data_IF_058351943804
#
_entry.id   IF_058351943804
#
_cell.length_a   1.000
_cell.length_b   1.000
_cell.length_c   1.000
_cell.angle_alpha   90.00
_cell.angle_beta   90.00
_cell.angle_gamma   90.00
#
_symmetry.space_group_name_H-M   'P 1'
#
loop_
_entity.id
_entity.type
_entity.pdbx_description
1 polymer ?
#
# COMPACT_ATOMS: atom_id res chain seq x y z
N UNK A 1 -13.96 2.92 20.73
CA UNK A 1 -12.36 2.88 19.94
C UNK A 1 -12.39 3.61 19.44
N UNK A 2 -12.78 4.36 18.36
CA UNK A 2 -13.32 4.85 17.22
C UNK A 2 -12.98 6.63 18.25
N UNK A 3 -13.44 6.63 18.89
CA UNK A 3 -13.07 8.11 19.40
C UNK A 3 -11.84 8.37 19.87
N UNK A 4 -12.01 7.54 21.16
CA UNK A 4 -10.06 7.37 21.70
C UNK A 4 -8.71 7.37 20.78
N UNK A 5 -9.18 6.55 19.56
CA UNK A 5 -8.07 6.51 19.00
C UNK A 5 -8.33 7.71 17.99
N UNK A 6 -8.82 8.67 17.98
CA UNK A 6 -9.11 9.89 17.51
C UNK A 6 -8.20 10.93 18.01
N UNK A 7 -8.60 10.90 19.48
CA UNK A 7 -8.35 11.64 20.24
C UNK A 7 -6.37 11.60 20.26
N UNK A 8 -6.60 9.91 20.71
CA UNK A 8 -5.14 9.65 20.82
C UNK A 8 -3.76 10.27 19.48
N UNK A 9 -4.84 10.28 18.07
CA UNK A 9 -3.79 11.05 16.96
C UNK A 9 -3.66 11.85 16.55
N UNK A 10 -4.97 12.85 17.80
CA UNK A 10 -4.65 14.72 17.88
C UNK A 10 -3.77 14.90 19.08
N UNK A 11 -3.73 13.80 19.87
CA UNK A 11 -2.11 14.10 20.91
C UNK A 11 -0.91 14.32 20.34
N UNK A 12 -0.78 13.38 19.25
CA UNK A 12 0.34 13.09 18.83
C UNK A 12 0.71 14.15 18.24
N UNK A 13 -0.43 14.94 16.74
CA UNK A 13 -0.19 16.22 16.70
C UNK A 13 0.34 17.12 17.13
N UNK A 14 -0.31 17.48 18.68
CA UNK A 14 -0.01 18.20 19.67
C UNK A 14 1.13 18.24 19.80
N UNK A 15 2.21 17.34 19.93
CA UNK A 15 3.40 16.94 20.33
C UNK A 15 4.17 16.93 19.50
N UNK A 16 3.78 17.77 18.28
CA UNK A 16 4.42 17.81 17.07
C UNK A 16 4.89 16.76 16.20
N UNK A 17 4.45 15.71 16.26
CA UNK A 17 4.82 14.46 15.75
C UNK A 17 3.87 14.78 14.09
N UNK A 18 4.26 14.36 13.01
CA UNK A 18 3.64 14.29 11.51
C UNK A 18 3.45 12.86 11.54
N UNK A 19 2.12 12.50 11.45
CA UNK A 19 1.24 11.25 11.74
C UNK A 19 1.39 10.72 9.92
N UNK A 20 2.23 9.88 9.08
CA UNK A 20 2.12 9.37 7.96
C UNK A 20 1.45 8.22 8.04
N UNK A 21 0.93 7.13 9.37
CA UNK A 21 -0.22 6.33 8.99
C UNK A 21 -0.39 5.63 10.01
N UNK A 22 -1.19 5.12 10.53
CA UNK A 22 -2.64 4.80 11.61
C UNK A 22 -3.44 3.95 11.38
N UNK A 23 -3.47 2.87 12.23
CA UNK A 23 -4.79 2.18 12.35
C UNK A 23 -5.03 1.24 13.95
N UNK A 24 -5.29 0.49 14.41
CA UNK A 24 -5.65 0.22 15.35
C UNK A 24 -4.39 -0.81 15.93
N UNK A 25 -3.46 -0.64 14.88
CA UNK A 25 -2.55 -1.71 15.49
C UNK A 25 -1.25 -1.29 15.20
N UNK A 26 -1.36 -0.42 14.81
CA UNK A 26 0.50 0.36 14.67
C UNK A 26 0.35 1.93 14.10
N UNK A 27 1.22 2.73 14.31
CA UNK A 27 1.38 4.18 14.16
C UNK A 27 2.52 4.60 13.79
N UNK A 28 2.41 4.89 12.55
CA UNK A 28 3.83 5.51 11.46
C UNK A 28 3.79 7.08 11.87
N UNK A 29 4.78 7.47 12.34
CA UNK A 29 5.46 8.82 12.62
C UNK A 29 6.66 9.41 12.01
N UNK A 30 6.48 10.49 11.61
CA UNK A 30 7.69 11.58 11.02
C UNK A 30 8.46 12.41 11.97
N UNK A 31 9.46 11.87 12.52
CA UNK A 31 10.09 13.03 13.63
C UNK A 31 10.71 13.86 13.91
N UNK A 32 10.89 14.08 12.20
CA UNK A 32 11.52 15.10 11.91
C UNK A 32 13.00 15.13 12.37
N UNK A 33 13.50 14.08 12.91
CA UNK A 33 14.64 14.18 13.64
C UNK A 33 15.82 13.32 12.25
N UNK A 34 17.13 14.42 12.34
CA UNK A 34 17.73 13.55 11.26
C UNK A 34 18.62 12.46 11.46
N UNK A 35 18.73 11.95 12.91
CA UNK A 35 19.70 11.02 13.63
C UNK A 35 18.89 10.01 14.76
N UNK A 36 19.60 8.91 14.59
CA UNK A 36 18.62 8.33 15.26
C UNK A 36 18.78 8.13 16.35
N UNK A 37 19.30 8.49 17.31
CA UNK A 37 19.57 9.07 18.57
C UNK A 37 18.82 10.01 19.45
N UNK A 38 18.31 11.16 18.23
CA UNK A 38 17.69 12.12 18.06
C UNK A 38 15.89 11.85 18.34
N UNK A 39 15.92 10.60 16.91
CA UNK A 39 14.70 10.39 16.91
C UNK A 39 14.23 9.52 18.18
N UNK A 40 15.21 8.58 18.82
CA UNK A 40 14.70 7.78 19.64
C UNK A 40 14.21 8.83 21.07
N UNK A 41 15.13 9.52 21.33
CA UNK A 41 14.76 10.57 22.12
C UNK A 41 13.77 11.15 22.32
N UNK A 42 13.36 11.69 21.07
CA UNK A 42 11.78 12.26 20.80
C UNK A 42 10.64 10.76 21.04
N UNK A 43 10.73 9.86 20.36
CA UNK A 43 10.04 8.87 20.55
C UNK A 43 9.51 8.37 22.33
N UNK A 44 10.88 8.37 22.71
CA UNK A 44 10.76 8.42 24.46
C UNK A 44 9.86 9.38 25.48
N UNK A 45 10.20 10.42 24.55
CA UNK A 45 9.62 11.76 25.46
C UNK A 45 8.05 11.78 24.97
N UNK A 46 8.12 11.61 23.95
CA UNK A 46 6.17 11.39 23.29
C UNK A 46 5.76 10.04 24.21
N UNK A 47 6.26 8.84 24.40
CA UNK A 47 5.57 8.25 24.77
C UNK A 47 5.80 8.34 26.51
N UNK A 48 6.69 9.13 27.39
CA UNK A 48 6.55 9.27 28.78
C UNK A 48 5.05 10.45 28.40
N UNK A 49 4.70 11.63 27.65
CA UNK A 49 4.01 12.48 27.59
C UNK A 49 2.69 12.27 27.37
N UNK A 50 2.75 10.80 26.71
CA UNK A 50 1.41 10.73 26.42
C UNK A 50 0.66 9.61 27.29
N UNK A 51 1.56 8.58 28.35
CA UNK A 51 1.29 7.62 29.46
C UNK A 51 1.11 9.11 31.02
N UNK A 52 1.73 10.07 30.80
CA UNK A 52 0.76 11.34 31.98
C UNK A 52 -0.61 11.22 31.73
N UNK A 53 -1.26 10.92 30.83
CA UNK A 53 -2.79 11.10 30.63
C UNK A 53 -3.39 10.36 30.75
N UNK A 54 -4.71 10.28 31.93
CA UNK A 54 -5.19 9.20 32.68
C UNK A 54 -6.18 8.66 30.95
N UNK A 55 -6.32 9.26 30.53
CA UNK A 55 -6.87 8.98 29.14
C UNK A 55 -6.30 7.64 28.47
N UNK A 56 -5.24 7.80 28.53
CA UNK A 56 -4.34 6.92 27.47
C UNK A 56 -2.74 6.10 28.90
N UNK A 57 -3.61 5.68 29.78
CA UNK A 57 -2.97 5.11 30.55
C UNK A 57 -2.58 3.95 30.41
N UNK A 58 -3.63 3.29 30.11
CA UNK A 58 -3.64 1.76 29.32
C UNK A 58 -3.39 1.71 28.41
N UNK A 59 -2.79 2.20 27.42
CA UNK A 59 -1.91 2.13 26.04
C UNK A 59 -0.31 1.89 26.04
N UNK A 60 -0.65 0.87 25.52
CA UNK A 60 0.96 0.39 25.47
C UNK A 60 1.53 1.03 24.53
N UNK A 61 2.37 1.39 23.55
CA UNK A 61 3.34 1.66 22.42
C UNK A 61 4.40 1.46 22.65
N UNK A 62 5.38 0.32 21.75
CA UNK A 62 6.43 0.45 21.49
C UNK A 62 6.82 0.67 20.49
N UNK A 63 7.95 1.08 20.07
CA UNK A 63 8.92 1.53 18.98
C UNK A 63 9.32 0.28 18.06
N UNK A 64 8.80 -0.20 17.43
CA UNK A 64 9.35 -1.04 16.94
C UNK A 64 10.67 -0.83 15.73
N UNK A 65 10.65 0.00 14.71
CA UNK A 65 11.22 0.20 13.54
C UNK A 65 11.47 1.76 13.55
N UNK A 66 13.04 2.24 13.06
CA UNK A 66 13.42 3.29 12.89
C UNK A 66 13.47 3.33 11.72
N UNK A 67 13.20 4.45 10.73
CA UNK A 67 13.64 4.04 9.09
C UNK A 67 14.87 6.11 8.81
N UNK A 68 15.45 5.78 8.00
CA UNK A 68 16.70 6.37 7.78
C UNK A 68 15.82 7.15 6.47
N UNK A 69 14.77 6.64 5.68
CA UNK A 69 14.10 6.68 4.23
C UNK A 69 12.81 6.02 4.35
N UNK A 70 11.65 6.48 4.15
CA UNK A 70 10.41 5.62 3.78
C UNK A 70 9.55 6.18 2.71
N UNK A 71 9.48 5.56 1.85
CA UNK A 71 8.47 5.62 0.96
C UNK A 71 7.02 4.41 1.13
N UNK A 72 6.02 5.39 1.49
CA UNK A 72 5.14 4.97 2.08
C UNK A 72 3.41 5.49 1.05
N UNK A 73 3.38 3.73 0.46
CA UNK A 73 1.68 3.90 0.07
C UNK A 73 0.42 3.08 0.72
N UNK A 74 0.55 2.32 0.96
CA UNK A 74 -0.47 1.83 2.33
C UNK A 74 0.73 0.76 3.49
N UNK A 75 -0.37 0.12 3.91
CA UNK A 75 0.72 -1.51 4.76
C UNK A 75 1.29 -2.31 4.65
N UNK A 76 0.68 -2.14 3.15
CA UNK A 76 1.17 -3.77 1.98
C UNK A 76 2.21 -3.02 1.17
N UNK A 77 2.24 -2.08 1.07
CA UNK A 77 3.28 -1.35 -0.66
C UNK A 77 3.81 -0.15 0.08
N UNK A 78 5.23 -0.20 0.69
CA UNK A 78 5.85 0.31 1.40
C UNK A 78 7.89 0.03 1.20
N UNK A 79 9.04 0.69 1.45
CA UNK A 79 9.85 0.19 0.42
C UNK A 79 10.51 1.68 1.65
N UNK A 80 12.04 1.03 2.40
CA UNK A 80 12.63 1.93 3.28
C UNK A 80 14.17 1.67 3.56
N UNK A 81 15.34 2.16 4.37
CA UNK A 81 16.36 2.15 5.16
C UNK A 81 15.86 2.21 6.23
N UNK A 82 16.40 0.83 6.97
CA UNK A 82 15.73 0.30 8.23
C UNK A 82 17.17 0.78 8.94
N UNK A 83 17.12 1.89 10.00
CA UNK A 83 18.15 2.29 10.96
C UNK A 83 18.29 1.20 11.72
N UNK A 84 19.32 0.47 11.84
CA UNK A 84 19.86 -0.45 12.73
C UNK A 84 20.12 0.15 14.26
N UNK A 85 19.55 -0.21 14.96
CA UNK A 85 19.36 0.09 16.25
C UNK A 85 20.40 -1.26 16.96
N UNK A 86 21.21 -0.48 17.83
CA UNK A 86 22.36 -1.16 18.09
C UNK A 86 21.85 -2.63 19.19
N UNK A 87 20.68 -2.60 19.59
CA UNK A 87 20.32 -3.46 20.70
C UNK A 87 18.96 -4.10 20.26
N UNK A 88 18.34 -3.98 19.27
CA UNK A 88 17.59 -4.88 18.44
C UNK A 88 17.61 -5.97 19.05
N UNK A 89 16.42 -7.34 19.24
CA UNK A 89 15.89 -8.75 18.95
C UNK A 89 16.28 -8.68 17.42
N UNK A 90 16.80 -9.77 16.57
CA UNK A 90 16.41 -9.67 15.47
C UNK A 90 15.01 -10.89 15.52
N UNK A 91 14.10 -10.01 15.10
CA UNK A 91 12.92 -10.77 14.35
C UNK A 91 12.88 -10.96 12.84
N UNK A 92 13.01 -11.99 12.75
CA UNK A 92 12.81 -12.58 11.65
C UNK A 92 13.75 -13.62 10.40
N UNK A 93 13.46 -14.02 10.63
CA UNK A 93 14.09 -15.75 9.73
C UNK A 93 13.46 -15.88 8.22
N UNK A 94 14.35 -15.54 7.67
CA UNK A 94 14.39 -15.40 5.98
C UNK A 94 15.89 -15.08 5.33
N UNK A 95 16.68 -14.73 6.22
CA UNK A 95 17.69 -14.72 5.06
C UNK A 95 18.73 -15.71 5.43
N UNK A 96 19.19 -16.25 4.05
CA UNK A 96 20.40 -17.34 4.17
C UNK A 96 21.24 -17.08 4.35
N UNK A 97 22.37 -17.46 5.71
CA UNK A 97 23.70 -16.57 6.05
C UNK A 97 24.45 -16.66 4.73
N UNK A 98 24.84 -15.85 3.95
CA UNK A 98 26.00 -16.05 3.39
C UNK A 98 26.85 -15.53 4.15
N UNK A 99 27.67 -16.58 4.65
CA UNK A 99 29.34 -16.48 5.02
C UNK A 99 29.78 -16.19 4.47
N UNK A 100 30.13 -14.64 4.47
CA UNK A 100 31.54 -13.95 4.27
C UNK A 100 31.20 -12.59 5.02
N UNK A 101 31.82 -12.37 5.86
CA UNK A 101 32.05 -11.08 7.12
C UNK A 101 33.77 -10.29 5.99
N UNK A 102 32.66 -9.09 5.36
CA UNK A 102 33.46 -8.05 5.16
C UNK A 102 33.25 -6.93 5.70
N UNK A 103 33.68 -5.93 6.13
CA UNK A 103 33.32 -4.75 6.92
C UNK A 103 33.26 -3.49 6.05
N UNK A 104 31.85 -3.74 6.44
CA UNK A 104 31.42 -2.39 5.61
C UNK A 104 29.76 -2.20 6.20
N UNK A 105 29.20 -1.24 6.15
CA UNK A 105 27.81 -1.20 7.15
C UNK A 105 26.74 -1.48 6.32
N UNK A 106 26.46 -2.53 5.85
CA UNK A 106 25.49 -3.24 4.92
C UNK A 106 24.08 -2.19 5.46
N UNK A 107 23.79 -1.33 4.87
CA UNK A 107 22.25 -1.05 4.84
C UNK A 107 21.11 -2.01 4.19
N UNK A 108 20.25 -2.03 5.08
CA UNK A 108 19.14 -3.14 5.33
C UNK A 108 18.16 -2.21 4.29
N UNK A 109 17.48 -2.52 3.27
CA UNK A 109 16.79 -2.08 2.53
C UNK A 109 15.36 -3.07 2.56
N UNK A 110 14.62 -2.10 3.29
CA UNK A 110 13.33 -3.06 3.38
C UNK A 110 12.13 -2.90 2.16
N UNK A 111 11.81 -3.76 1.37
CA UNK A 111 10.75 -3.63 0.22
C UNK A 111 9.89 -4.62 0.12
N UNK A 112 8.62 -3.71 0.08
CA UNK A 112 7.61 -4.66 0.29
C UNK A 112 6.36 -4.51 -0.43
N UNK A 113 6.24 -4.69 -1.69
CA UNK A 113 5.38 -3.77 -2.76
C UNK A 113 4.58 -4.62 -2.93
N UNK A 114 3.29 -5.25 -2.68
CA UNK A 114 2.27 -5.92 -3.02
C UNK A 114 1.63 -5.55 -4.63
N UNK A 115 1.82 -4.48 -4.73
CA UNK A 115 1.30 -3.80 -6.33
C UNK A 115 2.06 -4.46 -7.40
N UNK A 116 3.42 -5.39 -7.01
CA UNK A 116 4.16 -5.55 -7.65
C UNK A 116 4.12 -7.02 -7.86
N UNK A 117 3.45 -7.69 -7.12
CA UNK A 117 3.14 -8.90 -7.51
C UNK A 117 2.21 -9.44 -8.55
N UNK A 118 1.35 -8.13 -8.62
CA UNK A 118 0.55 -7.89 -9.94
C UNK A 118 1.49 -7.63 -11.09
N UNK A 119 2.40 -7.49 -11.53
CA UNK A 119 3.33 -7.74 -12.45
C UNK A 119 3.79 -8.97 -13.07
N UNK A 120 3.94 -9.49 -13.94
CA UNK A 120 4.69 -10.35 -14.90
C UNK A 120 6.14 -10.51 -14.22
N UNK A 121 6.35 -11.65 -13.37
CA UNK A 121 7.47 -12.56 -12.49
C UNK A 121 8.39 -11.63 -13.35
N UNK A 122 8.79 -11.67 -14.57
CA UNK A 122 9.95 -11.01 -15.24
C UNK A 122 10.20 -9.72 -14.93
N UNK A 123 9.44 -8.94 -14.76
CA UNK A 123 9.49 -7.58 -14.20
C UNK A 123 9.29 -7.25 -13.00
N UNK A 124 8.82 -7.86 -12.01
CA UNK A 124 9.37 -7.78 -10.72
C UNK A 124 10.20 -7.11 -10.25
N UNK A 125 11.16 -8.31 -10.63
CA UNK A 125 12.77 -7.19 -10.28
C UNK A 125 12.93 -5.90 -10.79
N UNK A 126 12.28 -5.78 -12.05
CA UNK A 126 12.65 -4.27 -12.24
C UNK A 126 12.38 -3.46 -11.70
N UNK A 127 11.27 -3.71 -11.50
CA UNK A 127 10.57 -2.85 -10.85
C UNK A 127 10.95 -3.00 -8.75
N UNK A 128 11.34 -3.62 -8.23
CA UNK A 128 11.95 -3.43 -7.14
C UNK A 128 13.55 -2.51 -6.94
N UNK A 129 14.07 -3.36 -8.24
CA UNK A 129 15.09 -2.03 -8.46
C UNK A 129 15.20 -0.68 -8.31
N UNK A 130 14.21 -0.17 -9.57
CA UNK A 130 13.71 1.13 -9.78
C UNK A 130 13.94 2.00 -8.48
N UNK A 131 12.80 1.26 -7.79
CA UNK A 131 11.77 1.76 -6.42
C UNK A 131 13.08 2.01 -5.14
N UNK A 132 13.99 1.03 -5.00
CA UNK A 132 14.66 0.79 -4.21
C UNK A 132 15.77 1.78 -4.38
N UNK A 133 15.94 2.03 -5.55
CA UNK A 133 17.25 2.93 -6.10
C UNK A 133 16.50 4.29 -6.14
N UNK A 134 15.56 4.47 -5.90
CA UNK A 134 14.80 5.93 -6.12
C UNK A 134 14.67 6.35 -4.39
N UNK A 135 14.62 5.34 -3.67
CA UNK A 135 14.51 5.52 -2.21
C UNK A 135 15.95 5.77 -1.37
N UNK A 136 17.15 5.00 -2.15
CA UNK A 136 18.22 5.11 -1.56
C UNK A 136 18.93 6.31 -2.32
N UNK A 137 19.05 6.65 -3.25
CA UNK A 137 19.68 7.65 -4.59
C UNK A 137 19.49 9.20 -3.10
N UNK A 138 18.31 9.67 -2.96
CA UNK A 138 18.21 10.88 -2.10
C UNK A 138 18.49 10.71 -0.62
N UNK A 139 18.76 9.55 0.15
CA UNK A 139 19.38 9.45 1.06
C UNK A 139 20.42 9.45 1.46
N UNK A 140 21.12 8.81 0.33
CA UNK A 140 22.97 8.81 -0.26
C UNK A 140 23.41 10.45 -0.51
N UNK A 141 22.80 11.13 -1.30
CA UNK A 141 22.93 13.01 -1.66
C UNK A 141 22.80 13.63 -0.13
N UNK A 142 21.38 13.47 0.40
CA UNK A 142 21.69 14.03 1.44
C UNK A 142 22.45 13.65 2.81
N UNK A 143 23.31 12.48 2.66
CA UNK A 143 24.27 12.26 3.56
C UNK A 143 25.47 12.79 3.09
N UNK A 144 25.47 12.62 2.10
CA UNK A 144 26.72 13.23 1.35
C UNK A 144 26.89 14.89 1.95
N UNK A 145 25.64 15.75 1.36
CA UNK A 145 25.53 16.81 1.78
C UNK A 145 26.06 17.32 3.53
N UNK A 146 25.70 16.41 4.08
CA UNK A 146 25.71 16.71 5.40
C UNK A 146 26.90 16.39 5.74
N UNK A 147 27.85 15.18 5.32
CA UNK A 147 29.00 14.95 5.05
C UNK A 147 30.13 16.23 5.26
N UNK A 148 29.82 16.54 3.77
CA UNK A 148 30.53 18.31 3.63
C UNK A 148 30.06 19.52 4.05
N UNK A 149 29.03 19.65 5.02
CA UNK A 149 28.82 20.68 5.71
C UNK A 149 29.65 20.58 7.04
N UNK A 150 29.51 19.58 7.30
CA UNK A 150 30.72 19.12 9.28
C UNK A 150 32.10 19.43 8.68
N UNK A 151 32.65 19.27 7.39
CA UNK A 151 33.78 19.77 7.32
C UNK A 151 34.46 21.35 7.18
N UNK A 152 33.13 21.90 7.00
CA UNK A 152 33.32 23.40 6.55
C UNK A 152 33.00 24.71 7.47
N UNK A 153 32.49 24.69 8.65
CA UNK A 153 32.72 25.30 10.44
C UNK A 153 32.55 24.72 11.26
N UNK A 154 33.25 25.09 12.16
CA UNK A 154 33.25 25.10 13.57
C UNK A 154 32.05 25.49 14.27
N UNK A 155 31.29 24.64 15.55
CA UNK A 155 30.77 24.60 16.58
C UNK A 155 29.47 25.57 16.40
N UNK A 156 28.65 25.31 16.08
CA UNK A 156 27.17 25.26 16.54
C UNK A 156 26.13 24.22 16.68
N UNK A 157 25.73 23.12 17.54
CA UNK A 157 24.55 22.41 17.13
C UNK A 157 23.43 22.61 16.63
N UNK A 158 22.99 23.62 16.75
CA UNK A 158 21.82 24.74 15.95
C UNK A 158 21.96 24.74 14.41
N UNK A 159 20.92 23.38 13.82
CA UNK A 159 20.68 23.61 12.56
C UNK A 159 19.25 24.57 12.40
N UNK A 160 19.61 26.05 12.18
CA UNK A 160 18.23 26.84 11.76
C UNK A 160 17.55 25.98 10.73
N UNK A 161 16.09 26.59 10.88
CA UNK A 161 14.78 26.51 9.94
C UNK A 161 15.54 26.65 8.41
N UNK A 162 15.94 27.65 7.96
CA UNK A 162 16.90 27.53 6.97
C UNK A 162 17.36 27.23 6.63
N UNK A 163 18.40 26.49 6.74
CA UNK A 163 19.59 25.33 6.69
C UNK A 163 19.03 23.93 6.02
N UNK A 164 17.66 23.61 7.03
CA UNK A 164 16.68 22.79 6.53
C UNK A 164 16.27 22.75 5.35
N UNK A 165 15.70 23.89 4.85
CA UNK A 165 15.03 24.36 3.77
C UNK A 165 16.01 24.14 2.64
N UNK A 166 16.83 24.80 2.62
CA UNK A 166 18.16 24.93 1.55
C UNK A 166 18.19 23.54 0.86
N UNK A 167 18.73 22.49 2.20
CA UNK A 167 19.54 21.33 2.20
C UNK A 167 17.99 20.57 1.14
N UNK A 168 16.59 20.64 1.56
CA UNK A 168 15.67 19.72 1.13
C UNK A 168 15.19 20.40 -0.12
N UNK A 169 15.46 21.36 -0.58
CA UNK A 169 15.65 22.18 -2.43
C UNK A 169 16.83 21.58 -2.70
N UNK A 170 18.08 21.01 -2.35
CA UNK A 170 19.48 20.94 -3.06
C UNK A 170 18.48 19.26 -3.35
N UNK A 171 18.48 18.41 -2.33
CA UNK A 171 17.75 16.93 -2.67
C UNK A 171 17.20 16.80 -3.56
N UNK A 172 15.81 17.98 -3.41
CA UNK A 172 14.85 17.87 -4.64
C UNK A 172 15.28 17.85 -6.03
N UNK A 173 16.13 19.18 -5.90
CA UNK A 173 16.80 19.32 -7.36
C UNK A 173 17.49 18.64 -8.11
N UNK A 174 18.27 17.89 -6.92
CA UNK A 174 18.95 16.39 -7.67
C UNK A 174 18.01 15.22 -7.85
N UNK A 175 16.86 15.42 -7.21
CA UNK A 175 16.00 14.30 -7.51
C UNK A 175 15.15 14.19 -8.73
N UNK A 176 14.69 15.50 -9.32
CA UNK A 176 14.36 16.51 -10.45
C UNK A 176 15.23 15.68 -11.32
N UNK A 177 16.52 15.86 -11.54
CA UNK A 177 17.11 15.76 -12.55
C UNK A 177 17.61 14.36 -12.79
N UNK A 178 17.87 13.25 -11.64
CA UNK A 178 17.78 12.29 -11.99
C UNK A 178 16.89 11.43 -12.35
N UNK A 179 15.54 12.02 -12.27
CA UNK A 179 13.96 11.42 -12.77
C UNK A 179 13.62 11.77 -14.42
N UNK A 180 14.09 12.81 -14.76
CA UNK A 180 14.35 13.31 -16.31
C UNK A 180 15.36 12.68 -16.85
N UNK A 181 16.35 11.74 -16.24
CA UNK A 181 18.02 11.70 -17.38
C UNK A 181 17.84 10.39 -16.79
N UNK A 182 18.16 9.91 -15.53
CA UNK A 182 19.00 8.37 -15.03
C UNK A 182 17.22 7.35 -14.71
N UNK A 183 16.50 7.96 -14.21
CA UNK A 183 15.38 6.45 -14.12
C UNK A 183 14.40 6.77 -15.50
N UNK A 184 14.59 8.03 -16.54
CA UNK A 184 14.03 8.14 -17.62
C UNK A 184 14.62 6.77 -18.59
N UNK A 185 15.99 6.50 -18.66
CA UNK A 185 17.00 6.05 -19.46
C UNK A 185 17.03 4.06 -18.58
N UNK A 186 16.79 4.08 -17.66
CA UNK A 186 16.73 3.09 -17.07
C UNK A 186 15.40 1.64 -17.24
N UNK A 187 14.08 3.09 -16.91
CA UNK A 187 13.12 2.23 -17.39
C UNK A 187 12.62 2.42 -18.85
N UNK A 188 13.07 2.88 -19.30
CA UNK A 188 13.51 2.85 -21.58
C UNK A 188 14.16 1.40 -21.50
N UNK A 189 14.93 1.19 -21.24
CA UNK A 189 15.78 -0.06 -21.04
C UNK A 189 15.00 -1.03 -20.55
N UNK A 190 14.41 -1.42 -19.18
CA UNK A 190 13.43 -2.24 -19.01
C UNK A 190 12.34 -2.28 -19.81
N UNK A 191 11.66 -1.57 -20.36
CA UNK A 191 10.54 -1.54 -21.60
C UNK A 191 11.02 -2.26 -22.57
N UNK A 192 12.58 -2.00 -23.09
CA UNK A 192 12.57 -2.56 -24.25
C UNK A 192 13.61 -4.27 -24.09
N UNK A 193 13.21 -4.13 -22.62
CA UNK A 193 13.97 -5.36 -22.45
C UNK A 193 12.60 -6.52 -22.16
N UNK A 194 11.25 -6.15 -22.24
CA UNK A 194 9.99 -6.72 -21.28
C UNK A 194 9.71 -6.84 -22.64
N UNK A 195 9.99 -5.71 -23.78
CA UNK A 195 9.16 -6.11 -24.79
C UNK A 195 9.97 -7.37 -25.99
N UNK A 196 10.77 -7.17 -25.37
CA UNK A 196 12.04 -8.43 -26.27
C UNK A 196 11.45 -9.81 -25.76
N UNK A 197 11.67 -9.85 -24.52
CA UNK A 197 10.97 -10.80 -23.32
C UNK A 197 9.79 -11.71 -23.64
N UNK A 198 8.78 -11.01 -24.15
CA UNK A 198 7.32 -10.85 -24.32
C UNK A 198 6.94 -11.55 -25.81
N UNK A 199 7.85 -10.78 -26.72
CA UNK A 199 7.72 -11.40 -27.99
C UNK A 199 8.27 -12.52 -28.37
N UNK A 200 9.45 -12.69 -27.67
CA UNK A 200 10.17 -14.40 -27.79
C UNK A 200 9.13 -15.37 -27.41
N UNK A 201 8.63 -15.05 -26.03
CA UNK A 201 7.50 -15.99 -25.68
C UNK A 201 5.93 -16.49 -26.61
N UNK A 202 5.87 -15.33 -27.35
CA UNK A 202 4.49 -15.60 -28.32
C UNK A 202 4.57 -16.40 -29.23
N UNK A 203 5.89 -17.18 -29.78
CA UNK A 203 5.88 -18.30 -30.62
C UNK A 203 5.43 -19.88 -29.91
N UNK A 204 5.20 -19.62 -28.75
CA UNK A 204 5.13 -21.02 -27.99
C UNK A 204 3.85 -21.39 -27.43
N UNK A 205 2.69 -20.64 -26.74
CA UNK A 205 1.90 -20.52 -26.08
C UNK A 205 0.38 -20.07 -26.65
N UNK A 206 -0.62 -21.14 -26.69
CA UNK A 206 -1.84 -20.79 -26.69
C UNK A 206 -2.38 -19.65 -26.48
N UNK A 207 -3.42 -19.09 -26.86
CA UNK A 207 -4.24 -17.91 -27.15
C UNK A 207 -4.95 -17.63 -25.68
N UNK A 208 -5.03 -18.53 -24.89
CA UNK A 208 -5.85 -18.87 -23.87
C UNK A 208 -5.32 -18.34 -22.59
N UNK A 209 -3.89 -18.18 -22.02
CA UNK A 209 -3.17 -17.71 -21.01
C UNK A 209 -3.14 -16.33 -21.12
N UNK A 210 -3.98 -16.12 -20.25
CA UNK A 210 -3.62 -14.13 -19.69
C UNK A 210 -2.24 -13.71 -19.75
N UNK A 211 -2.09 -12.88 -20.92
CA UNK A 211 -0.65 -12.24 -20.94
C UNK A 211 0.97 -12.64 -19.54
N UNK A 212 0.70 -13.52 -19.05
CA UNK A 212 2.00 -13.68 -18.04
C UNK A 212 1.36 -13.13 -16.39
N UNK A 213 0.44 -12.54 -15.95
CA UNK A 213 -0.04 -11.78 -15.05
C UNK A 213 -0.46 -12.85 -13.75
N UNK A 214 -0.41 -13.22 -12.87
CA UNK A 214 -0.60 -14.09 -11.86
C UNK A 214 -2.32 -13.45 -11.35
N UNK A 215 -2.83 -14.94 -11.40
CA UNK A 215 -4.65 -14.45 -10.67
C UNK A 215 -4.33 -14.73 -9.20
N UNK A 216 -4.26 -13.32 -8.84
CA UNK A 216 -4.23 -13.09 -7.10
C UNK A 216 -5.52 -13.22 -6.71
N UNK A 217 -5.73 -13.57 -5.78
CA UNK A 217 -7.30 -13.14 -5.01
C UNK A 217 -7.79 -11.43 -5.21
N UNK A 218 -7.52 -10.70 -4.89
CA UNK A 218 -7.91 -9.24 -4.92
C UNK A 218 -7.83 -8.61 -7.05
N UNK A 219 -7.45 -9.87 -7.59
CA UNK A 219 -7.32 -9.66 -9.37
C UNK A 219 -8.87 -8.99 -9.63
N UNK A 220 -8.94 -7.53 -10.17
CA UNK A 220 -10.33 -7.86 -10.80
C UNK A 220 -10.27 -7.08 -12.12
N UNK A 221 -9.25 -6.52 -12.73
CA UNK A 221 -8.81 -5.88 -13.53
C UNK A 221 -8.21 -6.64 -14.42
N UNK A 222 -8.56 -6.62 -15.89
CA UNK A 222 -7.87 -6.98 -17.16
C UNK A 222 -6.75 -6.88 -17.37
N UNK A 223 -5.58 -7.21 -16.94
CA UNK A 223 -4.28 -6.53 -16.92
C UNK A 223 -3.94 -6.71 -18.75
N UNK A 224 -3.59 -5.24 -18.99
CA UNK A 224 -3.58 -5.53 -20.83
C UNK A 224 -1.78 -5.65 -20.67
N UNK A 225 -1.12 -4.86 -21.58
CA UNK A 225 0.11 -4.60 -21.98
C UNK A 225 1.34 -4.72 -20.87
N UNK A 226 2.03 -6.14 -20.57
CA UNK A 226 3.13 -5.59 -19.79
C UNK A 226 4.04 -4.29 -19.64
N UNK A 227 4.48 -3.52 -20.45
CA UNK A 227 4.99 -2.44 -20.71
C UNK A 227 4.40 -1.31 -20.27
N UNK A 228 3.45 -1.26 -20.56
CA UNK A 228 2.47 -0.39 -20.28
C UNK A 228 1.57 -0.06 -18.43
N UNK A 229 1.73 -1.46 -18.19
CA UNK A 229 1.49 -2.03 -16.62
C UNK A 229 2.46 -1.40 -16.09
N UNK A 230 3.90 -2.08 -16.23
CA UNK A 230 5.16 -1.48 -15.41
C UNK A 230 5.32 -0.18 -15.53
N UNK A 231 4.98 0.36 -16.59
CA UNK A 231 4.89 2.38 -16.32
C UNK A 231 4.50 2.64 -15.83
N UNK A 232 3.16 2.12 -15.63
CA UNK A 232 2.47 2.63 -14.82
C UNK A 232 2.47 2.32 -12.87
N UNK A 233 2.74 1.47 -13.26
CA UNK A 233 3.30 1.10 -11.58
C UNK A 233 4.53 1.93 -11.02
N UNK A 234 5.25 1.86 -11.56
CA UNK A 234 6.67 3.11 -11.52
C UNK A 234 6.50 4.27 -11.39
N UNK A 235 5.60 4.66 -11.98
CA UNK A 235 5.18 5.91 -12.24
C UNK A 235 4.25 6.17 -11.04
N UNK A 236 3.31 5.53 -10.77
CA UNK A 236 2.73 5.85 -9.30
C UNK A 236 3.59 5.46 -8.03
N UNK A 237 4.67 4.92 -8.02
CA UNK A 237 5.25 4.67 -6.79
C UNK A 237 6.22 6.17 -6.33
N UNK A 238 6.88 6.46 -7.76
CA UNK A 238 7.90 7.59 -7.30
C UNK A 238 6.94 8.68 -7.30
N UNK A 239 5.57 8.71 -8.02
CA UNK A 239 4.88 10.06 -7.58
C UNK A 239 4.28 9.97 -6.16
N UNK A 240 4.40 9.11 -5.21
CA UNK A 240 4.28 9.49 -4.30
C UNK A 240 5.55 10.36 -2.98
N UNK A 241 5.98 11.10 -3.60
CA UNK A 241 6.81 12.02 -3.34
C UNK A 241 6.34 13.48 -4.05
N UNK A 242 5.84 14.02 -3.63
CA UNK A 242 4.77 14.85 -4.10
C UNK A 242 5.46 15.98 -4.58
N UNK A 243 7.09 16.21 -4.16
CA UNK A 243 8.49 17.37 -5.15
C UNK A 243 8.51 16.86 -6.21
N UNK A 244 8.23 15.73 -7.06
CA UNK A 244 8.82 15.52 -7.82
C UNK A 244 7.63 14.82 -8.73
N UNK A 245 6.56 15.02 -8.39
CA UNK A 245 5.16 15.04 -9.38
C UNK A 245 5.04 15.25 -10.58
N UNK A 246 5.45 16.15 -10.80
CA UNK A 246 5.71 17.26 -12.17
C UNK A 246 6.60 16.33 -13.04
N UNK A 247 7.61 16.01 -12.51
CA UNK A 247 9.06 15.34 -13.22
C UNK A 247 8.40 13.68 -13.62
N UNK A 248 8.00 13.22 -12.65
CA UNK A 248 7.27 12.05 -12.58
C UNK A 248 6.39 11.86 -14.43
N UNK A 249 5.80 13.25 -14.25
CA UNK A 249 4.62 13.12 -15.23
C UNK A 249 5.18 12.95 -16.90
N UNK A 250 6.15 13.96 -16.76
CA UNK A 250 6.75 14.52 -17.66
C UNK A 250 7.31 12.81 -18.51
N UNK A 251 7.95 12.52 -17.22
CA UNK A 251 9.02 11.32 -17.45
C UNK A 251 7.56 9.86 -18.10
N UNK A 252 6.58 9.98 -17.41
CA UNK A 252 5.17 9.41 -17.92
C UNK A 252 4.98 9.65 -19.49
N UNK A 253 4.78 11.01 -19.48
CA UNK A 253 4.42 10.97 -20.67
C UNK A 253 5.61 10.46 -22.33
N UNK A 254 6.66 10.62 -21.75
CA UNK A 254 7.47 10.30 -22.79
C UNK A 254 7.80 8.83 -23.10
N UNK A 255 7.88 8.03 -21.47
CA UNK A 255 7.63 6.88 -21.71
C UNK A 255 6.16 5.91 -22.64
N UNK A 256 5.23 6.72 -22.20
CA UNK A 256 3.56 6.21 -23.10
C UNK A 256 3.73 6.72 -24.70
N UNK A 257 4.61 7.95 -25.06
CA UNK A 257 4.58 7.79 -26.54
C UNK A 257 5.30 7.30 -27.17
N UNK A 258 6.48 5.82 -26.41
CA UNK A 258 7.22 5.12 -27.58
C UNK A 258 6.26 3.61 -27.30
N UNK A 259 5.45 3.34 -26.23
CA UNK A 259 4.36 2.51 -26.45
C UNK A 259 3.05 2.58 -27.14
N UNK A 260 3.08 4.02 -27.49
CA UNK A 260 1.88 4.62 -28.65
C UNK A 260 0.57 4.83 -28.08
N UNK A 261 0.68 4.87 -26.54
CA UNK A 261 -0.48 5.00 -25.86
C UNK A 261 -0.33 6.32 -25.58
N UNK A 262 -1.86 7.02 -25.57
CA UNK A 262 -1.91 8.42 -25.30
C UNK A 262 -2.34 8.77 -23.78
N UNK A 263 -1.09 9.50 -23.36
CA UNK A 263 -0.99 10.74 -21.82
C UNK A 263 -3.07 10.31 -21.11
N UNK A 264 -3.86 10.87 -21.82
CA UNK A 264 -4.55 10.67 -21.36
C UNK A 264 -5.71 9.20 -21.45
N UNK A 265 -5.43 8.56 -22.35
CA UNK A 265 -6.04 7.67 -22.40
C UNK A 265 -6.66 6.78 -21.21
N UNK A 266 -8.24 6.09 -21.11
CA UNK A 266 -8.40 5.66 -19.68
C UNK A 266 -7.57 4.19 -19.57
N UNK A 267 -6.74 3.61 -20.59
CA UNK A 267 -5.69 2.52 -20.15
C UNK A 267 -4.33 3.18 -20.03
N UNK A 268 -4.27 4.60 -20.05
CA UNK A 268 -2.94 5.01 -19.44
C UNK A 268 -3.14 5.26 -17.60
N UNK A 269 -4.34 5.79 -17.42
CA UNK A 269 -4.30 6.03 -15.82
C UNK A 269 -4.08 4.65 -15.15
N UNK A 270 -3.38 4.71 -13.65
CA UNK A 270 -3.22 4.01 -12.83
C UNK A 270 -4.77 3.57 -12.29
N UNK A 271 -5.07 2.11 -12.04
CA UNK A 271 -6.07 1.76 -11.45
C UNK A 271 -5.29 0.53 -10.47
N UNK A 272 -5.60 0.80 -9.18
CA UNK A 272 -4.86 -0.47 -7.82
C UNK A 272 -5.28 -1.67 -8.37
N UNK A 273 -4.24 -2.86 -9.06
CA UNK A 273 -4.93 -4.03 -9.49
C UNK A 273 -5.36 -5.17 -7.99
N UNK A 274 -5.10 -4.51 -7.20
CA UNK A 274 -5.46 -4.84 -5.92
C UNK A 274 -6.83 -4.69 -5.53
N UNK A 275 -8.16 -5.46 -5.10
CA UNK A 275 -8.85 -5.36 -4.28
C UNK A 275 -8.59 -6.28 -3.04
N UNK A 276 -8.29 -4.87 -1.78
CA UNK A 276 -8.28 -4.99 -0.55
C UNK A 276 -9.62 -5.75 0.09
N UNK A 277 -10.03 -6.95 0.84
CA UNK A 277 -10.80 -6.98 1.82
C UNK A 277 -10.90 -7.55 3.18
N UNK A 278 -11.05 -6.31 3.82
CA UNK A 278 -10.48 -6.96 5.13
C UNK A 278 -11.69 -7.49 6.21
N UNK A 279 -11.38 -8.37 6.91
CA UNK A 279 -12.61 -9.24 7.91
C UNK A 279 -12.11 -7.96 8.97
N UNK A 280 -12.65 -7.65 9.46
CA UNK A 280 -12.34 -6.70 11.16
C UNK A 280 -12.38 -7.75 12.51
N UNK A 281 -11.60 -7.50 13.13
CA UNK A 281 -11.65 -8.06 14.26
C UNK A 281 -11.45 -9.29 14.71
N UNK A 282 -10.35 -10.67 13.71
CA UNK A 282 -10.65 -11.68 13.72
C UNK A 282 -9.64 -12.21 14.77
N UNK A 283 -10.69 -12.81 15.94
CA UNK A 283 -9.93 -13.36 17.22
C UNK A 283 -9.25 -14.73 16.56
N UNK A 284 -8.00 -14.84 17.57
CA UNK A 284 -7.20 -16.37 17.65
C UNK A 284 -7.68 -17.10 18.68
N UNK A 285 -7.96 -18.62 18.59
CA UNK A 285 -8.50 -19.41 19.44
C UNK A 285 -7.70 -19.90 20.82
N UNK A 286 -6.70 -19.31 20.49
CA UNK A 286 -5.40 -19.41 21.25
C UNK A 286 -5.16 -18.43 22.27
N UNK A 287 -4.39 -17.58 21.38
CA UNK A 287 -3.78 -16.39 21.98
C UNK A 287 -4.85 -15.07 22.81
N UNK A 288 -6.11 -15.45 22.01
CA UNK A 288 -6.78 -13.72 22.28
C UNK A 288 -6.23 -12.82 21.15
N UNK A 289 -5.59 -13.08 20.48
CA UNK A 289 -4.90 -11.79 19.77
C UNK A 289 -6.15 -11.55 18.75
N UNK A 290 -6.57 -10.70 19.05
CA UNK A 290 -7.62 -9.97 18.05
C UNK A 290 -6.94 -8.76 16.55
N UNK A 291 -6.96 -8.96 15.76
CA UNK A 291 -6.41 -8.27 14.59
C UNK A 291 -7.53 -8.66 13.43
N UNK A 292 -7.47 -7.46 12.42
CA UNK A 292 -8.02 -7.42 11.02
C UNK A 292 -6.96 -8.60 10.33
N UNK A 293 -7.54 -9.06 9.11
CA UNK A 293 -7.19 -9.76 8.32
C UNK A 293 -7.36 -9.00 6.92
N UNK A 294 -6.54 -9.13 6.13
CA UNK A 294 -6.79 -8.85 4.45
C UNK A 294 -6.40 -9.73 3.66
N UNK A 295 -7.49 -10.53 3.42
CA UNK A 295 -7.83 -11.44 2.40
C UNK A 295 -7.20 -11.58 1.43
N UNK A 296 -6.86 -10.78 0.79
CA UNK A 296 -6.02 -10.66 -0.85
C UNK A 296 -4.42 -10.19 -0.41
N UNK A 297 -4.27 -9.53 0.36
CA UNK A 297 -2.82 -8.77 0.36
C UNK A 297 -2.10 -8.90 1.41
N UNK A 298 -2.28 -10.30 2.99
CA UNK A 298 -1.89 -10.53 3.62
C UNK A 298 -1.24 -11.84 2.91
N UNK A 299 0.52 -11.98 2.58
CA UNK A 299 0.88 -12.86 2.22
C UNK A 299 1.13 -14.32 3.02
N UNK A 300 1.23 -14.31 3.91
CA UNK A 300 0.64 -15.50 4.78
C UNK A 300 -0.87 -16.28 4.49
N UNK A 301 -1.55 -15.62 3.98
CA UNK A 301 -3.00 -16.01 3.50
C UNK A 301 -3.16 -16.21 2.15
N UNK A 302 -2.23 -15.50 1.30
CA UNK A 302 -2.30 -15.89 -0.34
C UNK A 302 -0.99 -17.12 -0.16
N UNK A 303 -0.48 -17.80 1.02
CA UNK A 303 0.52 -18.97 0.66
C UNK A 303 -0.55 -20.06 1.19
N UNK A 304 -2.20 -19.75 1.55
CA UNK A 304 -2.79 -20.42 2.23
C UNK A 304 -2.14 -21.06 3.85
N UNK A 305 -1.68 -20.53 4.28
CA UNK A 305 -1.16 -20.49 5.57
C UNK A 305 -1.72 -19.88 6.18
N UNK A 306 -2.67 -20.20 6.93
CA UNK A 306 -4.03 -19.01 7.92
C UNK A 306 -3.76 -19.49 9.29
N UNK A 307 -2.80 -18.81 9.84
CA UNK A 307 -1.71 -19.02 10.87
C UNK A 307 -2.53 -17.52 11.56
N UNK A 308 -2.60 -17.74 13.35
CA UNK A 308 -2.39 -16.41 13.93
C UNK A 308 -0.44 -15.59 13.62
N UNK A 309 -0.81 -14.23 13.64
CA UNK A 309 0.88 -13.81 13.26
C UNK A 309 1.50 -13.51 14.61
N UNK A 310 1.18 -14.53 15.78
CA UNK A 310 1.65 -14.06 16.86
C UNK A 310 2.50 -14.92 16.98
N UNK A 311 4.56 -14.75 16.69
CA UNK A 311 5.17 -15.69 16.33
C UNK A 311 5.31 -17.30 17.54
N UNK A 312 4.87 -16.55 18.65
CA UNK A 312 4.37 -17.61 19.93
C UNK A 312 3.46 -18.48 19.90
N UNK A 313 2.63 -18.03 19.15
CA UNK A 313 1.47 -18.59 18.55
C UNK A 313 1.12 -19.61 17.63
N UNK A 314 1.46 -18.83 16.28
CA UNK A 314 1.10 -19.60 14.88
C UNK A 314 0.11 -20.98 14.69
N UNK A 315 -1.20 -20.78 16.16
CA UNK A 315 -2.50 -21.26 16.13
C UNK A 315 -3.06 -21.40 14.33
N UNK A 316 -3.41 -22.46 13.81
CA UNK A 316 -4.21 -22.12 12.65
C UNK A 316 -5.58 -21.53 12.65
N UNK A 317 -5.96 -20.70 11.80
CA UNK A 317 -7.50 -19.82 12.17
C UNK A 317 -8.21 -20.81 11.33
N UNK A 318 -9.88 -21.10 11.76
CA UNK A 318 -10.58 -22.04 11.74
C UNK A 318 -11.11 -21.65 9.81
N UNK A 319 -10.78 -22.16 8.90
CA UNK A 319 -11.39 -21.47 7.74
C UNK A 319 -12.85 -21.73 7.56
N UNK A 320 -13.56 -22.91 7.95
CA UNK A 320 -14.85 -23.01 7.95
C UNK A 320 -15.49 -21.87 8.64
N UNK A 321 -14.99 -21.22 9.96
CA UNK A 321 -15.33 -19.70 10.28
C UNK A 321 -15.20 -18.60 9.56
N UNK A 322 -14.08 -18.82 9.13
CA UNK A 322 -13.94 -17.67 8.19
C UNK A 322 -14.64 -17.56 6.92
N UNK A 323 -15.01 -18.64 6.62
CA UNK A 323 -15.68 -18.76 5.39
C UNK A 323 -17.77 -18.58 5.36
N UNK A 324 -18.29 -19.07 6.76
CA UNK A 324 -19.38 -18.60 7.16
C UNK A 324 -19.03 -17.51 7.66
N UNK A 325 -18.22 -16.80 8.06
CA UNK A 325 -18.18 -15.02 8.12
C UNK A 325 -18.41 -14.12 7.09
N UNK A 326 -17.54 -15.03 6.04
CA UNK A 326 -17.99 -14.15 4.40
C UNK A 326 -19.31 -14.47 4.19
N UNK A 327 -19.56 -15.38 4.10
CA UNK A 327 -20.99 -15.80 4.05
C UNK A 327 -21.50 -14.54 4.82
N UNK A 328 -21.78 -15.08 5.87
CA UNK A 328 -22.90 -13.71 6.74
C UNK A 328 -23.04 -12.55 6.44
N UNK A 329 -21.48 -11.66 5.54
CA UNK A 329 -20.94 -10.41 5.23
C UNK A 329 -22.02 -10.13 3.78
N UNK A 330 -21.76 -11.52 2.70
CA UNK A 330 -22.06 -11.10 1.21
C UNK A 330 -23.70 -11.25 2.17
N UNK A 331 -24.55 -11.99 2.61
CA UNK A 331 -26.05 -11.91 3.04
C UNK A 331 -26.35 -10.52 3.57
N UNK A 332 -25.59 -10.10 4.19
CA UNK A 332 -25.86 -8.74 4.84
C UNK A 332 -26.09 -7.66 3.67
N UNK A 333 -24.57 -7.77 2.79
CA UNK A 333 -24.65 -6.70 1.85
C UNK A 333 -26.18 -6.99 0.65
N UNK A 334 -26.31 -8.42 0.32
CA UNK A 334 -27.76 -8.99 -0.31
C UNK A 334 -29.32 -8.05 0.22
N UNK A 335 -29.18 -8.19 1.47
CA UNK A 335 -30.25 -7.65 2.08
C UNK A 335 -30.23 -6.38 2.08
N UNK A 336 -29.39 -5.54 2.46
CA UNK A 336 -29.21 -4.28 2.36
C UNK A 336 -29.25 -3.35 1.18
N UNK A 337 -28.84 -4.21 -0.17
CA UNK A 337 -29.06 -3.76 -1.55
C UNK A 337 -30.63 -4.08 -1.71
N UNK A 338 -31.15 -4.77 -1.00
CA UNK A 338 -32.73 -5.07 -1.37
C UNK A 338 -33.29 -4.10 -0.62
N UNK A 339 -32.83 -3.66 0.43
CA UNK A 339 -33.37 -2.37 1.44
C UNK A 339 -33.12 -1.07 1.17
N UNK A 340 -32.41 -0.46 0.07
CA UNK A 340 -31.87 0.54 -0.13
C UNK A 340 -32.91 1.75 0.10
N UNK A 341 -32.15 2.50 -0.23
CA UNK A 341 -33.20 4.03 -0.41
C UNK A 341 -33.40 3.94 -2.00
N UNK A 342 -34.16 4.64 -2.08
CA UNK A 342 -34.21 5.61 -3.62
C UNK A 342 -33.93 6.59 -4.19
N UNK A 343 -33.27 7.68 -5.03
CA UNK A 343 -33.36 8.92 -4.91
C UNK A 343 -33.56 8.81 -6.18
N UNK A 344 -33.59 10.49 -6.01
CA UNK A 344 -34.13 11.30 -7.38
C UNK A 344 -32.76 11.57 -8.08
N UNK A 345 -33.13 11.07 -9.20
CA UNK A 345 -31.94 11.65 -10.66
C UNK A 345 -32.06 13.07 -10.55
N UNK A 346 -32.49 13.89 -10.59
CA UNK A 346 -32.62 15.21 -10.56
C UNK A 346 -32.40 16.18 -9.36
N UNK A 347 -32.82 15.86 -8.45
CA UNK A 347 -32.75 16.50 -7.06
C UNK A 347 -31.57 15.91 -5.97
N UNK A 348 -31.16 14.65 -6.26
CA UNK A 348 -30.84 14.02 -5.25
C UNK A 348 -30.88 13.57 -4.06
N UNK A 349 -32.47 14.03 -3.74
CA UNK A 349 -33.37 13.72 -2.99
C UNK A 349 -33.53 12.09 -2.58
N UNK A 350 -34.09 11.51 -1.21
CA UNK A 350 -34.21 10.78 -0.84
C UNK A 350 -35.79 10.24 -0.96
N UNK A 351 -36.22 9.26 -1.26
CA UNK A 351 -37.37 9.18 -1.55
C UNK A 351 -38.30 8.88 -0.20
N UNK A 352 -39.47 10.08 0.58
CA UNK A 352 -39.67 9.93 1.61
C UNK A 352 -41.32 9.17 1.98
N UNK A 353 -41.69 8.89 0.41
CA UNK A 353 -43.07 7.99 0.54
C UNK A 353 -43.22 7.01 -0.08
N UNK A 354 -43.48 5.41 0.31
CA UNK A 354 -43.81 4.34 0.03
C UNK A 354 -44.62 4.37 -1.60
N UNK A 355 -45.18 4.88 -2.12
CA UNK A 355 -46.43 5.20 -3.37
C UNK A 355 -45.67 6.35 -3.83
N UNK A 356 -45.22 6.95 -4.09
CA UNK A 356 -44.84 7.99 -4.82
C UNK A 356 -43.92 7.51 -5.83
N UNK A 357 -44.19 7.60 -7.17
CA UNK A 357 -43.89 7.21 -8.47
C UNK A 357 -42.61 8.20 -9.44
N UNK A 358 -42.84 9.63 -8.38
CA UNK A 358 -42.14 11.29 -8.80
C UNK A 358 -42.17 11.35 -7.59
N UNK A 359 -40.43 12.13 -7.56
CA UNK A 359 -40.27 13.33 -6.68
C UNK A 359 -40.75 14.44 -6.97
N UNK A 360 -41.25 15.01 -5.73
CA UNK A 360 -41.40 16.42 -6.10
C UNK A 360 -40.69 17.53 -6.89
N UNK A 361 -39.82 17.23 -7.67
CA UNK A 361 -39.09 18.16 -8.11
C UNK A 361 -39.64 17.64 -9.98
N UNK A 362 -40.35 16.66 -10.09
CA UNK A 362 -40.86 15.97 -11.29
C UNK A 362 -39.77 14.81 -11.48
N UNK A 363 -38.89 14.17 -10.58
CA UNK A 363 -37.67 13.66 -11.36
C UNK A 363 -37.85 12.21 -11.13
N UNK A 364 -37.70 11.04 -11.81
CA UNK A 364 -37.70 9.67 -11.50
C UNK A 364 -36.91 9.55 -10.48
N UNK A 365 -36.92 8.40 -9.53
CA UNK A 365 -36.33 8.01 -8.48
C UNK A 365 -35.35 6.63 -9.17
N UNK A 366 -34.14 6.77 -8.67
CA UNK A 366 -33.46 4.91 -8.98
C UNK A 366 -32.60 4.68 -7.89
N UNK A 367 -32.45 3.14 -8.09
CA UNK A 367 -31.91 2.86 -6.37
C UNK A 367 -30.33 3.66 -6.02
N UNK A 368 -30.05 3.59 -4.90
CA UNK A 368 -28.52 4.69 -4.18
C UNK A 368 -27.56 3.52 -5.24
N UNK A 369 -27.46 2.54 -4.99
CA UNK A 369 -26.66 1.68 -5.41
C UNK A 369 -27.35 0.99 -6.84
N UNK A 370 -26.65 0.74 -7.83
CA UNK A 370 -27.31 -0.05 -8.90
C UNK A 370 -26.72 -1.40 -8.95
N UNK A 371 -27.68 -2.24 -9.88
CA UNK A 371 -27.24 -3.16 -9.85
C UNK A 371 -25.52 -3.91 -10.52
N UNK A 372 -25.09 -2.92 -11.52
CA UNK A 372 -23.75 -3.03 -11.78
C UNK A 372 -22.63 -2.80 -11.07
N UNK A 373 -22.89 -2.04 -10.05
CA UNK A 373 -21.82 -1.62 -9.43
C UNK A 373 -22.02 -2.06 -7.70
N UNK A 374 -23.29 -3.06 -7.40
CA UNK A 374 -23.60 -4.37 -6.77
C UNK A 374 -23.11 -5.66 -7.38
N UNK A 375 -23.35 -5.82 -8.62
CA UNK A 375 -22.62 -7.15 -9.25
C UNK A 375 -21.04 -6.92 -9.28
N UNK A 376 -20.21 -5.75 -9.33
CA UNK A 376 -18.93 -5.79 -9.52
C UNK A 376 -18.11 -5.76 -8.20
N UNK A 377 -18.88 -5.31 -6.91
CA UNK A 377 -18.59 -5.71 -5.30
C UNK A 377 -18.80 -7.28 -5.35
N UNK A 378 -19.84 -8.54 -6.11
CA UNK A 378 -20.45 -9.64 -5.37
C UNK A 378 -18.61 -10.13 -6.30
N UNK A 379 -18.74 -9.73 -7.70
CA UNK A 379 -17.60 -10.64 -8.35
C UNK A 379 -15.88 -10.63 -7.39
N UNK A 380 -16.03 -9.74 -6.72
CA UNK A 380 -14.76 -9.60 -5.83
C UNK A 380 -14.66 -11.16 -4.60
N UNK A 381 -15.76 -11.43 -3.87
CA UNK A 381 -16.33 -11.93 -2.92
C UNK A 381 -15.79 -13.33 -3.94
N UNK A 382 -16.19 -13.58 -5.03
CA UNK A 382 -16.30 -14.44 -5.82
C UNK A 382 -14.96 -15.42 -6.25
N UNK A 383 -13.94 -14.20 -6.61
CA UNK A 383 -12.77 -14.45 -6.43
C UNK A 383 -11.93 -14.79 -5.47
N UNK A 384 -12.20 -13.87 -3.83
CA UNK A 384 -11.53 -14.54 -2.78
C UNK A 384 -12.39 -16.59 -2.92
N UNK A 385 -13.09 -16.50 -3.19
CA UNK A 385 -13.94 -17.72 -2.62
C UNK A 385 -13.11 -18.77 -3.56
N UNK A 386 -12.92 -18.29 -4.79
CA UNK A 386 -12.07 -19.38 -5.91
C UNK A 386 -10.64 -19.05 -5.51
N UNK A 387 -10.07 -18.17 -5.26
CA UNK A 387 -8.28 -18.12 -5.13
C UNK A 387 -8.11 -18.97 -3.98
N UNK A 388 -9.00 -18.77 -2.69
CA UNK A 388 -8.70 -19.42 -1.43
C UNK A 388 -9.60 -20.94 -1.28
N UNK A 389 -10.24 -21.01 -2.49
CA UNK A 389 -11.19 -22.69 -2.45
C UNK A 389 -12.08 -22.42 -1.28
N UNK A 390 -12.95 -21.55 -1.29
CA UNK A 390 -14.39 -21.08 -0.26
C UNK A 390 -15.69 -21.81 -0.77
N UNK A 391 -16.07 -23.42 -1.18
CA UNK A 391 -16.33 -23.13 -2.53
C UNK A 391 -17.81 -23.14 -1.47
N UNK A 392 -18.71 -23.23 -0.43
CA UNK A 392 -19.88 -22.75 -0.07
C UNK A 392 -20.10 -21.19 -0.12
N UNK A 393 -19.13 -20.31 -0.46
CA UNK A 393 -19.00 -19.09 -0.34
C UNK A 393 -19.09 -18.78 -2.14
N UNK A 394 -18.43 -19.27 -2.79
CA UNK A 394 -18.34 -19.51 -4.31
C UNK A 394 -20.04 -19.85 -4.54
N UNK A 395 -20.98 -20.90 -4.23
CA UNK A 395 -21.82 -21.27 -4.71
C UNK A 395 -22.82 -20.33 -4.10
N UNK A 396 -22.78 -19.50 -3.25
CA UNK A 396 -23.75 -18.97 -2.45
C UNK A 396 -23.58 -17.57 -3.04
N UNK A 397 -22.60 -16.39 -3.58
CA UNK A 397 -22.09 -15.60 -4.57
C UNK A 397 -22.57 -15.79 -6.05
N UNK A 398 -22.40 -17.13 -6.63
CA UNK A 398 -23.11 -16.83 -7.77
C UNK A 398 -24.01 -17.53 -7.80
N UNK A 399 -25.32 -17.81 -6.87
CA UNK A 399 -26.41 -17.94 -7.21
C UNK A 399 -27.13 -16.50 -6.84
N UNK A 400 -26.47 -15.56 -6.08
CA UNK A 400 -26.79 -14.33 -6.18
C UNK A 400 -26.72 -13.50 -7.36
N UNK A 401 -25.52 -13.77 -7.96
CA UNK A 401 -25.14 -12.89 -9.29
C UNK A 401 -26.33 -13.24 -10.15
N UNK A 402 -26.77 -14.86 -10.27
CA UNK A 402 -27.75 -15.40 -11.36
C UNK A 402 -28.53 -14.90 -11.34
N UNK A 403 -29.44 -14.21 -10.24
CA UNK A 403 -30.67 -14.09 -10.19
C UNK A 403 -31.42 -12.74 -9.92
N UNK A 404 -29.85 -11.87 -9.25
CA UNK A 404 -29.90 -10.71 -9.38
C UNK A 404 -29.13 -9.60 -10.37
#
# INVERSE_FOLDING_TARGET
>A
MRKVFALLLAEFRKLGASIIYADFSKVIIDTGKLDLSSAQGYCDCLLKALQSRDLFEWIVLEPLRFWHSLLFMDQYNYGGIQAKVPNGIPEDVSSTPNLNADYGSQLDIISSWNIAEYLPKATQDYFILIVSEFIYEPWKEQAAIRAASRNGSFCTPSVTLSATETYETQVTEFLKKKISSYFLRKVLGFIHDINRHIKGKKDIIDESISHGFPPLAGSHIHIGDPALEFIKHVCKVLALDQHVQHDVLVMKKNLLKLIRVKEFAPEAQYRDPCLSFTLPNVICSYCNDCRDLDICRDAMLLDRDWRCAVPQCGQPYNREEIENTLIQIVRQREHLYHLQDLVCVRCRGVKGAHLAEQCECGGFFRCFEDATEFKAKMQVFLNIAMYHQFPILGEFVSWIMEIG
#
